data_IF_831426230806
#
_entry.id   IF_831426230806
#
_cell.length_a   1.000
_cell.length_b   1.000
_cell.length_c   1.000
_cell.angle_alpha   90.00
_cell.angle_beta   90.00
_cell.angle_gamma   90.00
#
_symmetry.space_group_name_H-M   'P 1'
#
loop_
_entity.id
_entity.type
_entity.pdbx_description
1 polymer ?
#
# COMPACT_ATOMS: atom_id res chain seq x y z
N UNK A 1 -3.30 -17.06 -3.70
CA UNK A 1 -1.87 -16.79 -3.19
C UNK A 1 -2.37 -16.12 -1.76
N UNK A 2 -2.20 -14.78 -1.07
CA UNK A 2 -2.09 -14.34 -0.16
C UNK A 2 -2.96 -15.44 1.07
N UNK A 3 -3.76 -15.74 0.88
CA UNK A 3 -4.94 -16.24 1.91
C UNK A 3 -4.58 -17.78 1.60
N UNK A 4 -4.27 -18.79 0.89
CA UNK A 4 -3.21 -19.85 0.57
C UNK A 4 -2.38 -20.15 1.11
N UNK A 5 -1.12 -18.88 0.91
CA UNK A 5 0.34 -19.21 1.26
C UNK A 5 0.31 -18.86 2.76
N UNK A 6 -0.67 -18.42 3.62
CA UNK A 6 -0.80 -18.47 5.17
C UNK A 6 -1.74 -19.41 5.51
N UNK A 7 -1.92 -20.28 4.94
CA UNK A 7 -2.74 -21.32 5.02
C UNK A 7 -4.71 -20.81 5.89
N UNK A 8 -4.97 -19.34 5.74
CA UNK A 8 -6.26 -19.02 6.23
C UNK A 8 -7.28 -18.50 4.53
N UNK A 9 -7.69 -19.95 4.13
CA UNK A 9 -8.80 -19.60 3.21
C UNK A 9 -9.92 -19.42 3.36
N UNK A 10 -10.28 -19.46 4.68
CA UNK A 10 -11.57 -19.44 4.91
C UNK A 10 -12.12 -17.88 5.60
N UNK A 11 -10.94 -16.93 5.25
CA UNK A 11 -11.43 -15.31 5.36
C UNK A 11 -11.65 -14.89 3.90
N UNK A 12 -11.51 -15.62 3.03
CA UNK A 12 -11.37 -15.45 1.57
C UNK A 12 -12.69 -14.77 1.12
N UNK A 13 -13.73 -15.40 0.87
CA UNK A 13 -14.78 -15.08 0.45
C UNK A 13 -15.86 -13.62 1.36
N UNK A 14 -15.54 -13.49 3.25
CA UNK A 14 -15.75 -12.61 3.81
C UNK A 14 -15.16 -11.90 3.35
N UNK A 15 -13.70 -11.77 3.06
CA UNK A 15 -12.70 -10.73 2.27
C UNK A 15 -13.40 -9.80 1.19
N UNK A 16 -13.83 -10.93 0.15
CA UNK A 16 -14.44 -10.58 -1.25
C UNK A 16 -15.31 -9.85 -1.26
N UNK A 17 -16.05 -10.06 -0.58
CA UNK A 17 -17.60 -10.07 -0.66
C UNK A 17 -17.46 -8.18 0.94
N UNK A 18 -16.47 -8.14 1.24
CA UNK A 18 -16.39 -6.56 1.79
C UNK A 18 -15.30 -5.66 1.39
N UNK A 19 -15.19 -6.19 -0.15
CA UNK A 19 -14.05 -5.53 -0.63
C UNK A 19 -14.86 -4.43 -1.64
N UNK A 20 -14.17 -3.11 -1.85
CA UNK A 20 -14.49 -2.09 -2.65
C UNK A 20 -13.40 -1.58 -3.62
N UNK A 21 -13.44 -1.00 -4.29
CA UNK A 21 -12.20 -0.42 -5.61
C UNK A 21 -12.42 1.09 -5.82
N UNK A 22 -11.44 1.52 -5.41
CA UNK A 22 -11.26 2.88 -6.09
C UNK A 22 -10.00 2.76 -7.35
N UNK A 23 -10.58 3.04 -8.34
CA UNK A 23 -9.56 3.48 -9.54
C UNK A 23 -9.02 4.41 -9.71
N UNK A 24 -7.83 5.06 -9.81
CA UNK A 24 -7.19 6.04 -10.36
C UNK A 24 -6.53 6.26 -11.63
N UNK A 25 -6.73 6.86 -12.36
CA UNK A 25 -5.48 7.48 -14.04
C UNK A 25 -5.00 8.76 -13.62
N UNK A 26 -3.92 8.40 -13.46
CA UNK A 26 -2.58 9.36 -13.17
C UNK A 26 -1.30 9.81 -14.18
N UNK A 27 -1.43 10.88 -14.47
CA UNK A 27 -0.67 11.29 -15.41
C UNK A 27 0.77 12.41 -14.60
N UNK A 28 1.68 11.91 -15.27
CA UNK A 28 2.57 13.03 -14.48
C UNK A 28 3.35 13.02 -15.76
N UNK A 29 4.02 14.53 -16.13
CA UNK A 29 4.86 14.98 -16.87
C UNK A 29 6.76 15.31 -16.16
N UNK A 30 7.59 14.95 -17.40
CA UNK A 30 9.14 15.21 -17.16
C UNK A 30 9.15 16.78 -16.25
N UNK A 31 10.12 16.69 -15.35
CA UNK A 31 10.11 18.12 -14.99
C UNK A 31 10.42 18.98 -15.74
N UNK A 32 11.22 19.91 -15.43
CA UNK A 32 11.64 21.17 -16.64
C UNK A 32 12.64 21.32 -16.00
N UNK A 33 13.41 22.52 -16.48
CA UNK A 33 14.75 23.44 -16.00
C UNK A 33 14.58 23.68 -14.78
N UNK A 34 15.30 23.17 -13.32
CA UNK A 34 14.40 23.92 -11.96
C UNK A 34 13.76 22.90 -11.40
N UNK A 35 12.77 22.13 -11.80
CA UNK A 35 12.04 21.12 -10.98
C UNK A 35 12.91 20.60 -10.03
N UNK A 36 11.81 20.12 -9.02
CA UNK A 36 12.01 18.85 -8.60
C UNK A 36 11.63 17.58 -9.34
N UNK A 37 12.19 16.55 -9.34
CA UNK A 37 11.91 15.47 -10.38
C UNK A 37 10.83 13.90 -9.16
N UNK A 38 10.69 14.25 -8.08
CA UNK A 38 9.37 14.14 -7.30
C UNK A 38 8.28 14.33 -7.63
N UNK A 39 7.73 13.51 -8.21
CA UNK A 39 6.17 13.84 -9.16
C UNK A 39 5.05 13.01 -7.77
N UNK A 40 5.29 12.52 -7.18
CA UNK A 40 4.68 11.49 -5.83
C UNK A 40 5.83 11.34 -4.74
N UNK A 41 5.71 12.29 -3.77
CA UNK A 41 6.58 11.84 -2.31
C UNK A 41 6.64 10.78 -1.22
N UNK A 42 7.42 10.18 -0.96
CA UNK A 42 7.58 9.13 0.15
C UNK A 42 6.47 8.54 0.93
N UNK A 43 5.37 7.69 0.51
CA UNK A 43 4.27 7.38 1.13
C UNK A 43 4.11 5.79 1.12
N UNK A 44 3.34 5.51 2.13
CA UNK A 44 2.34 4.04 2.32
C UNK A 44 0.92 4.54 1.61
N UNK A 45 0.24 3.48 0.93
CA UNK A 45 -0.90 3.16 0.59
C UNK A 45 -1.87 3.09 1.99
N UNK A 46 -3.11 3.31 1.70
CA UNK A 46 -3.40 3.04 3.19
C UNK A 46 -4.93 2.13 2.32
N UNK A 47 -4.55 1.86 1.52
CA UNK A 47 -5.50 0.20 0.80
C UNK A 47 -5.27 -1.32 1.80
N UNK A 48 -6.11 -1.88 1.58
CA UNK A 48 -5.42 -3.20 1.33
C UNK A 48 -4.24 -3.92 0.42
N UNK A 49 -4.87 -3.77 -0.70
CA UNK A 49 -3.92 -3.57 -2.17
C UNK A 49 -3.90 -2.61 -2.74
N UNK A 50 -3.20 -2.41 -3.22
CA UNK A 50 -2.58 -1.62 -4.52
C UNK A 50 -2.24 -2.51 -5.89
N UNK A 51 -3.02 -2.82 -6.95
CA UNK A 51 -2.51 -3.18 -8.43
C UNK A 51 -2.12 -1.80 -9.23
N UNK A 52 -1.16 -2.12 -10.02
CA UNK A 52 -0.55 -0.65 -10.35
C UNK A 52 -0.17 -1.30 -12.00
N UNK A 53 -0.59 -0.29 -12.91
CA UNK A 53 -0.08 -0.36 -14.23
C UNK A 53 0.50 0.83 -14.68
N UNK A 54 1.33 0.97 -15.98
CA UNK A 54 1.68 1.87 -16.26
C UNK A 54 2.34 2.36 -18.01
N UNK A 55 2.38 2.97 -18.90
CA UNK A 55 2.65 2.98 -19.75
C UNK A 55 4.31 2.79 -20.09
N UNK A 56 5.10 2.73 -21.04
CA UNK A 56 6.50 2.58 -20.74
C UNK A 56 7.83 3.29 -20.47
N UNK A 57 7.04 4.59 -19.43
CA UNK A 57 7.50 5.65 -19.05
C UNK A 57 7.76 5.01 -17.40
N UNK A 58 8.92 4.67 -17.03
CA UNK A 58 9.25 4.24 -15.40
C UNK A 58 9.20 5.51 -14.73
N UNK A 59 8.96 4.92 -13.12
CA UNK A 59 9.64 6.29 -12.04
C UNK A 59 9.05 5.48 -10.98
N UNK A 60 8.03 4.23 -10.72
CA UNK A 60 7.79 3.18 -9.15
C UNK A 60 8.75 3.55 -8.62
N UNK A 61 9.66 4.03 -7.48
CA UNK A 61 10.31 3.89 -6.63
C UNK A 61 9.95 3.27 -5.30
N UNK A 62 10.73 1.97 -4.84
CA UNK A 62 9.99 1.40 -3.80
C UNK A 62 11.28 1.52 -2.96
N UNK A 63 10.74 1.59 -1.54
CA UNK A 63 11.62 1.24 -0.41
C UNK A 63 11.55 -0.12 0.04
N UNK A 64 12.96 -0.68 0.17
CA UNK A 64 13.49 -2.13 1.08
C UNK A 64 13.46 -1.72 2.04
N UNK A 65 13.59 -2.95 3.12
CA UNK A 65 13.61 -3.23 3.99
C UNK A 65 14.99 -2.78 5.27
N UNK A 66 16.40 -2.92 4.35
CA UNK A 66 17.42 -1.99 4.20
C UNK A 66 17.53 -0.38 4.18
N UNK A 67 16.18 0.22 4.17
CA UNK A 67 15.59 1.63 3.42
C UNK A 67 16.78 1.61 2.38
N UNK A 68 17.15 1.31 1.25
CA UNK A 68 17.47 1.65 -0.24
C UNK A 68 16.09 1.99 -1.07
N UNK A 69 16.46 2.54 -1.44
CA UNK A 69 15.12 3.33 -2.25
C UNK A 69 15.98 2.71 -4.10
N UNK A 70 14.86 1.36 -4.46
CA UNK A 70 15.23 0.60 -6.11
C UNK A 70 13.95 1.23 -6.90
N UNK A 71 14.66 1.25 -8.19
CA UNK A 71 13.88 1.16 -8.90
C UNK A 71 12.73 -0.10 -9.69
N UNK A 72 11.53 0.33 -10.15
CA UNK A 72 10.74 -0.74 -9.75
C UNK A 72 10.60 -0.71 -11.85
N UNK A 73 10.87 -1.67 -12.44
CA UNK A 73 10.93 -2.05 -13.72
C UNK A 73 9.95 -3.18 -13.75
N UNK A 74 8.66 -2.90 -15.29
CA UNK A 74 8.10 -4.16 -15.26
C UNK A 74 7.62 -4.12 -16.77
N UNK A 75 7.40 -5.15 -17.31
CA UNK A 75 6.97 -5.17 -19.02
C UNK A 75 5.41 -4.86 -19.03
N UNK A 76 5.48 -4.49 -20.29
CA UNK A 76 3.54 -3.57 -20.51
C UNK A 76 2.69 -4.81 -19.91
N UNK A 77 3.09 -5.96 -20.08
CA UNK A 77 1.82 -6.97 -19.52
C UNK A 77 1.99 -7.57 -18.30
N UNK A 78 2.96 -7.09 -17.55
CA UNK A 78 2.60 -7.07 -16.18
C UNK A 78 1.96 -6.35 -15.13
N UNK A 79 2.05 -6.39 -14.15
CA UNK A 79 1.14 -5.34 -13.31
C UNK A 79 1.82 -5.50 -12.19
N UNK A 80 2.27 -4.48 -11.26
CA UNK A 80 2.79 -4.38 -9.78
C UNK A 80 1.66 -4.54 -8.85
N UNK A 81 2.04 -5.36 -7.81
CA UNK A 81 0.78 -5.68 -6.58
C UNK A 81 1.45 -4.72 -5.22
N UNK A 82 1.27 -4.00 -4.41
CA UNK A 82 1.38 -3.95 -3.45
C UNK A 82 0.47 -4.42 -2.26
N UNK A 83 1.21 -4.33 -0.94
CA UNK A 83 0.45 -4.27 0.18
C UNK A 83 0.34 -2.82 0.37
N UNK A 84 -0.71 -2.33 0.98
CA UNK A 84 -1.20 -1.27 1.97
C UNK A 84 -1.33 -1.33 3.46
N UNK A 85 -1.27 -0.41 3.85
CA UNK A 85 -1.25 -0.59 5.49
C UNK A 85 -2.37 -0.89 6.29
N UNK A 86 -3.42 -0.85 5.51
CA UNK A 86 -4.55 -2.39 6.14
C UNK A 86 -4.69 -3.58 5.84
N UNK A 87 -3.80 -3.92 5.23
CA UNK A 87 -3.27 -5.36 4.70
C UNK A 87 -1.80 -5.68 5.98
N UNK A 88 -1.52 -4.73 6.26
CA UNK A 88 -0.29 -4.60 7.26
C UNK A 88 -0.63 -5.10 8.40
N UNK A 89 -1.89 -4.33 8.90
CA UNK A 89 -2.19 -4.21 9.82
C UNK A 89 -3.34 -6.29 9.93
N UNK A 90 -4.24 -6.15 9.28
CA UNK A 90 -4.46 -7.10 8.81
C UNK A 90 -3.29 -8.85 9.00
N UNK A 91 -2.29 -8.10 8.76
CA UNK A 91 -1.69 -9.43 8.31
C UNK A 91 -0.77 -9.80 9.80
N UNK A 92 -0.98 -8.65 10.61
CA UNK A 92 -0.26 -8.59 12.01
C UNK A 92 1.49 -8.31 11.57
N UNK A 93 1.79 -7.57 10.37
CA UNK A 93 3.01 -7.32 10.07
C UNK A 93 3.78 -8.25 9.38
N UNK A 94 2.77 -9.41 8.91
CA UNK A 94 3.66 -10.98 8.33
C UNK A 94 3.69 -10.49 6.99
N UNK A 95 3.45 -8.92 6.68
CA UNK A 95 3.48 -8.59 5.33
C UNK A 95 3.41 -6.77 5.36
N UNK A 96 4.32 -6.35 5.20
CA UNK A 96 4.65 -4.79 5.02
C UNK A 96 4.04 -3.97 3.92
N UNK A 97 3.49 -2.97 4.55
CA UNK A 97 3.37 -1.84 3.08
C UNK A 97 4.03 -1.10 2.94
N UNK A 98 4.85 -1.54 2.05
CA UNK A 98 6.28 -0.69 1.62
C UNK A 98 6.21 0.88 1.01
N UNK A 99 6.84 1.55 1.57
CA UNK A 99 7.17 2.96 1.39
C UNK A 99 7.47 3.01 0.02
N UNK A 100 6.79 4.12 -0.88
CA UNK A 100 7.07 4.08 -2.53
C UNK A 100 6.65 5.87 -2.78
N UNK A 101 7.39 5.56 -3.87
CA UNK A 101 7.81 7.57 -4.24
C UNK A 101 7.22 7.23 -6.11
N UNK A 102 7.44 8.54 -6.80
CA UNK A 102 7.23 8.69 -7.80
C UNK A 102 8.23 9.40 -8.64
N UNK A 103 9.57 8.93 -9.64
CA UNK A 103 10.70 9.92 -9.17
C UNK A 103 10.08 9.62 -11.16
N UNK A 104 10.03 11.16 -11.62
CA UNK A 104 10.16 11.40 -13.15
C UNK A 104 11.33 11.41 -13.82
N UNK A 105 12.09 11.06 -14.59
CA UNK A 105 13.15 11.29 -15.45
C UNK A 105 12.93 11.45 -16.80
N UNK A 106 13.40 12.40 -17.22
CA UNK A 106 13.58 12.21 -19.28
C UNK A 106 12.09 13.56 -18.70
N UNK A 107 12.12 13.47 -20.18
CA UNK A 107 10.79 14.50 -20.97
C UNK A 107 9.18 13.76 -21.30
N UNK A 108 9.48 12.52 -21.06
CA UNK A 108 7.98 11.57 -21.82
C UNK A 108 7.06 12.06 -20.08
N UNK A 109 5.84 11.76 -20.93
CA UNK A 109 4.71 11.80 -20.05
C UNK A 109 4.44 10.26 -19.38
N UNK A 110 4.84 10.28 -17.96
CA UNK A 110 3.65 8.82 -17.34
C UNK A 110 2.65 8.81 -16.88
N UNK A 111 1.72 7.59 -17.68
CA UNK A 111 0.57 7.79 -17.37
C UNK A 111 0.65 6.59 -17.00
N UNK A 112 -0.51 6.33 -15.46
CA UNK A 112 -0.66 5.14 -14.62
C UNK A 112 -2.02 4.95 -14.43
N UNK A 113 -2.28 3.79 -13.93
CA UNK A 113 -3.66 3.27 -13.46
C UNK A 113 -3.38 2.43 -12.65
N UNK A 114 -4.06 3.11 -11.34
CA UNK A 114 -3.83 2.50 -10.24
C UNK A 114 -5.15 2.06 -9.34
N UNK A 115 -5.37 0.52 -9.13
CA UNK A 115 -6.57 0.28 -8.42
C UNK A 115 -6.33 -0.21 -6.61
N UNK A 116 -6.96 0.41 -5.96
CA UNK A 116 -7.11 0.52 -4.61
C UNK A 116 -8.03 -0.50 -4.08
N UNK A 117 -7.92 -1.58 -3.40
CA UNK A 117 -8.40 -2.39 -2.85
C UNK A 117 -9.03 -1.26 -1.32
N UNK A 118 -10.42 -1.37 -0.89
CA UNK A 118 -10.46 -1.24 0.46
C UNK A 118 -11.36 -2.22 0.96
N UNK A 119 -11.61 -2.21 2.65
CA UNK A 119 -12.24 -3.31 2.86
C UNK A 119 -13.39 -2.69 3.97
N UNK A 120 -14.80 -2.83 3.97
CA UNK A 120 -15.69 -2.02 4.91
C UNK A 120 -15.96 -2.79 6.31
N UNK A 121 -15.75 -4.01 6.51
CA UNK A 121 -15.71 -4.81 7.68
C UNK A 121 -14.14 -4.17 8.52
N UNK A 122 -14.40 -4.40 9.82
CA UNK A 122 -13.46 -4.28 11.24
C UNK A 122 -12.53 -5.03 10.65
N UNK A 123 -11.36 -4.44 10.47
CA UNK A 123 -10.11 -5.21 10.53
C UNK A 123 -9.46 -5.95 11.76
N UNK A 124 -9.27 -6.94 11.46
CA UNK A 124 -8.74 -7.71 12.36
C UNK A 124 -7.70 -8.78 12.25
N UNK A 125 -6.44 -9.10 13.09
CA UNK A 125 -5.62 -10.04 12.84
C UNK A 125 -6.44 -11.39 12.44
N UNK A 126 -5.80 -12.12 11.53
CA UNK A 126 -6.37 -14.20 11.85
C UNK A 126 -6.20 -14.60 13.15
N UNK A 127 -6.29 -15.13 13.88
CA UNK A 127 -5.92 -16.02 15.04
C UNK A 127 -4.78 -16.56 14.86
N UNK A 128 -4.97 -17.41 13.40
CA UNK A 128 -3.86 -18.40 12.70
C UNK A 128 -2.67 -17.40 12.45
N UNK A 129 -2.53 -15.71 12.19
CA UNK A 129 -1.46 -15.45 12.65
C UNK A 129 -0.69 -14.58 13.30
N UNK A 130 -1.14 -14.78 14.39
CA UNK A 130 -1.16 -14.61 16.14
C UNK A 130 -0.28 -16.09 17.15
N UNK A 131 0.34 -15.61 17.53
CA UNK A 131 1.01 -17.01 18.37
C UNK A 131 2.35 -16.28 19.38
N UNK A 132 2.83 -17.37 19.94
CA UNK A 132 3.87 -16.56 21.29
C UNK A 132 4.92 -15.86 20.67
N UNK A 133 5.90 -16.18 19.09
CA UNK A 133 6.48 -15.79 18.68
C UNK A 133 6.21 -14.72 17.45
N UNK A 134 5.03 -14.24 17.32
CA UNK A 134 4.60 -13.12 16.47
C UNK A 134 3.23 -12.97 17.18
N UNK A 135 3.05 -12.18 18.73
CA UNK A 135 1.71 -11.47 19.46
C UNK A 135 1.11 -10.75 18.74
N UNK A 136 -0.30 -10.34 19.00
CA UNK A 136 -0.64 -9.22 18.72
C UNK A 136 -0.44 -8.22 18.47
N UNK A 137 -0.60 -7.49 17.20
CA UNK A 137 0.27 -5.91 17.12
C UNK A 137 -0.42 -4.87 17.03
N UNK A 138 -2.11 -5.30 16.49
CA UNK A 138 -3.13 -4.47 16.15
C UNK A 138 -4.23 -4.65 16.84
N UNK A 139 -4.90 -3.99 17.54
CA UNK A 139 -6.79 -3.38 17.87
C UNK A 139 -7.26 -3.74 16.52
N UNK A 140 -8.53 -4.12 16.71
CA UNK A 140 -9.47 -4.18 15.48
C UNK A 140 -9.70 -2.88 15.16
N UNK A 141 -9.90 -2.46 13.89
CA UNK A 141 -9.80 -1.22 13.52
C UNK A 141 -10.93 -0.90 12.05
N UNK A 142 -11.26 -0.21 12.00
CA UNK A 142 -12.07 0.37 10.74
C UNK A 142 -11.36 0.74 9.69
N UNK A 143 -10.79 0.66 8.47
CA UNK A 143 -10.47 1.50 7.44
C UNK A 143 -10.71 2.94 7.11
N UNK A 144 -11.95 3.06 7.34
CA UNK A 144 -12.58 4.18 6.86
C UNK A 144 -12.41 5.01 8.16
N UNK A 145 -12.09 4.84 9.47
CA UNK A 145 -11.46 5.51 10.42
C UNK A 145 -10.07 5.93 10.10
N UNK A 146 -9.17 4.36 9.46
CA UNK A 146 -7.92 4.69 9.72
C UNK A 146 -7.73 5.54 8.48
N UNK A 147 -8.23 5.36 7.42
CA UNK A 147 -8.59 7.06 6.71
C UNK A 147 -8.23 8.39 7.00
N UNK A 148 -9.53 8.77 8.30
CA UNK A 148 -9.45 9.37 8.80
C UNK A 148 -8.99 10.29 9.60
N UNK A 149 -8.09 9.25 10.76
CA UNK A 149 -6.73 9.44 11.19
C UNK A 149 -5.59 9.80 10.23
N UNK A 150 -5.28 9.35 9.23
CA UNK A 150 -4.23 9.88 8.22
C UNK A 150 -4.52 11.28 7.98
N UNK A 151 -5.61 12.27 7.62
CA UNK A 151 -5.90 13.27 7.21
C UNK A 151 -5.50 14.25 8.37
N UNK A 152 -5.45 13.50 10.00
CA UNK A 152 -4.64 14.43 10.72
C UNK A 152 -3.43 15.28 10.61
N UNK A 153 -3.20 15.75 11.66
CA UNK A 153 -1.69 16.15 11.38
C UNK A 153 -0.77 15.41 11.96
N UNK A 154 -0.99 14.34 13.06
CA UNK A 154 -0.09 13.06 13.84
C UNK A 154 -0.43 11.97 13.08
N UNK A 155 -1.41 11.49 12.39
CA UNK A 155 -1.63 10.89 11.38
C UNK A 155 -0.58 10.89 10.53
N UNK A 156 -0.92 12.41 9.45
CA UNK A 156 0.24 12.16 8.71
C UNK A 156 1.35 12.16 8.46
N UNK A 157 2.06 12.92 10.16
CA UNK A 157 3.76 12.99 10.57
C UNK A 157 3.85 11.26 11.21
N UNK A 158 3.09 10.45 10.96
CA UNK A 158 2.88 9.36 11.53
C UNK A 158 4.12 8.41 10.97
N UNK A 159 5.57 7.83 11.19
CA UNK A 159 6.11 7.19 10.32
C UNK A 159 5.30 6.00 9.87
N UNK A 160 4.32 5.64 10.64
CA UNK A 160 3.53 4.29 10.41
C UNK A 160 2.12 4.58 10.89
N UNK A 161 1.16 5.18 9.63
CA UNK A 161 -0.23 5.10 9.96
C UNK A 161 -0.89 4.57 10.70
N UNK A 162 -0.81 2.70 10.65
CA UNK A 162 -1.86 1.93 11.58
C UNK A 162 -1.13 1.59 12.62
N UNK A 163 -0.05 1.47 12.59
CA UNK A 163 0.73 1.41 13.80
C UNK A 163 0.51 2.41 14.99
N UNK A 164 0.69 3.50 14.57
CA UNK A 164 0.17 4.83 15.40
C UNK A 164 -1.42 5.01 15.68
N UNK A 165 -2.09 4.74 14.89
CA UNK A 165 -3.46 4.82 15.11
C UNK A 165 -4.17 3.65 15.92
N UNK A 166 -3.91 1.88 15.79
CA UNK A 166 -4.27 1.33 16.28
C UNK A 166 -3.07 -0.05 17.00
N UNK A 167 -2.44 0.48 17.03
CA UNK A 167 -0.80 -0.63 17.12
C UNK A 167 -0.86 -0.75 19.03
N UNK A 168 -0.70 -1.82 19.46
CA UNK A 168 -0.89 -2.67 21.04
C UNK A 168 0.82 -2.21 21.55
#
# INVERSE_FOLDING_TARGET
MLFESYDIQKYYDSHIESTTYLLRLLKHRGPKANEDNVAIPPHTDKSFFTILHQNEVDGLHVKTKDGQWIAVEFPPSSFVVMAGDACMGWTNDRVCSPHHRVIMTGEQTRYSMALFSFVSKLIQAPEELVDDEHPLRYKPFDQVELLKYYHTEEGHQAENTVKAFCGI
#
